data_IF_625239640699
#
_entry.id   IF_625239640699
#
_cell.length_a   1.000
_cell.length_b   1.000
_cell.length_c   1.000
_cell.angle_alpha   90.00
_cell.angle_beta   90.00
_cell.angle_gamma   90.00
#
_symmetry.space_group_name_H-M   'P 1'
#
loop_
_entity.id
_entity.type
_entity.pdbx_description
1 polymer ?
#
# COMPACT_ATOMS: atom_id res chain seq x y z
N UNK A 1 -0.88 14.34 12.81
CA UNK A 1 -0.01 15.56 13.40
C UNK A 1 -0.57 16.24 12.26
N UNK A 2 -1.04 17.80 12.70
CA UNK A 2 -0.40 18.42 11.75
C UNK A 2 0.47 18.91 10.67
N UNK A 3 0.34 19.36 9.48
CA UNK A 3 1.60 19.68 8.59
C UNK A 3 2.28 20.91 9.40
N UNK A 4 3.55 21.63 8.53
CA UNK A 4 4.24 22.51 9.09
C UNK A 4 3.44 23.59 8.64
N UNK A 5 3.02 23.27 7.34
CA UNK A 5 2.19 24.58 6.85
C UNK A 5 0.55 24.58 6.68
N UNK A 6 -0.28 23.92 7.49
CA UNK A 6 -1.23 23.88 8.00
C UNK A 6 -0.93 24.15 9.71
N UNK A 7 -0.04 24.49 10.24
CA UNK A 7 0.28 25.56 11.26
C UNK A 7 -0.07 26.87 10.74
N UNK A 8 0.94 27.03 10.46
CA UNK A 8 1.41 28.69 9.19
C UNK A 8 -0.53 29.16 8.85
N UNK A 9 -1.46 27.94 8.25
CA UNK A 9 -2.42 28.47 7.56
C UNK A 9 -3.45 28.76 8.83
N UNK A 10 -3.64 28.15 9.99
CA UNK A 10 -4.23 28.30 10.82
C UNK A 10 -3.50 29.44 12.17
N UNK A 11 -2.44 30.22 12.13
CA UNK A 11 -1.68 31.44 12.47
C UNK A 11 -1.92 30.49 13.90
N UNK A 12 -0.70 28.80 13.68
CA UNK A 12 -0.16 28.59 14.97
C UNK A 12 1.45 28.97 15.12
N UNK A 13 1.90 29.89 14.99
CA UNK A 13 3.24 30.21 14.56
C UNK A 13 4.08 29.44 15.70
N UNK A 14 3.27 30.11 17.38
CA UNK A 14 4.00 29.57 18.76
C UNK A 14 3.94 28.15 18.51
N UNK A 15 3.04 27.34 18.21
CA UNK A 15 3.14 25.91 18.09
C UNK A 15 4.20 25.31 17.36
N UNK A 16 4.34 25.68 16.02
CA UNK A 16 5.01 25.30 15.24
C UNK A 16 6.57 25.91 15.84
N UNK A 17 6.78 27.14 16.39
CA UNK A 17 7.90 27.33 16.87
C UNK A 17 8.30 26.30 18.19
N UNK A 18 7.57 25.81 18.85
CA UNK A 18 7.93 25.28 20.05
C UNK A 18 8.17 23.82 19.47
N UNK A 19 7.64 23.09 18.31
CA UNK A 19 7.87 21.79 17.90
C UNK A 19 9.34 21.66 17.24
N UNK A 20 9.29 22.78 17.27
CA UNK A 20 10.96 22.92 16.10
C UNK A 20 12.12 23.07 17.43
N UNK A 21 11.78 23.76 18.71
CA UNK A 21 12.64 24.16 19.53
C UNK A 21 12.51 22.67 20.33
N UNK A 22 11.74 21.68 20.34
CA UNK A 22 11.94 20.33 21.03
C UNK A 22 12.34 18.92 20.03
N UNK A 23 13.21 19.87 18.51
CA UNK A 23 13.81 18.66 17.81
C UNK A 23 12.83 18.49 16.45
N UNK A 24 12.03 19.00 16.28
CA UNK A 24 11.44 18.73 15.20
C UNK A 24 9.68 18.20 15.22
N UNK A 25 9.34 18.00 13.92
CA UNK A 25 8.02 17.36 13.58
C UNK A 25 8.18 15.75 14.21
N UNK A 26 9.01 15.02 13.86
CA UNK A 26 9.12 13.66 13.75
C UNK A 26 9.85 13.28 15.20
N UNK A 27 10.86 14.09 16.11
CA UNK A 27 11.14 13.96 17.49
C UNK A 27 9.78 14.30 18.61
N UNK A 28 8.97 15.34 17.79
CA UNK A 28 7.90 15.88 18.69
C UNK A 28 6.59 14.72 18.53
N UNK A 29 6.30 14.11 17.11
CA UNK A 29 5.51 12.90 17.35
C UNK A 29 5.83 11.48 18.05
N UNK A 30 7.04 11.44 17.80
CA UNK A 30 7.57 9.91 18.50
C UNK A 30 7.30 10.43 19.86
N UNK A 31 7.54 11.52 20.83
CA UNK A 31 7.35 11.84 21.74
C UNK A 31 6.09 11.38 22.68
N UNK A 32 5.05 12.23 21.66
CA UNK A 32 3.81 11.96 21.53
C UNK A 32 3.08 10.61 21.64
N UNK A 33 3.67 9.62 20.99
CA UNK A 33 2.79 8.65 20.61
C UNK A 33 2.04 8.55 19.15
N UNK A 34 2.67 9.37 18.58
CA UNK A 34 1.96 9.84 17.31
C UNK A 34 2.50 9.25 16.13
N UNK A 35 1.94 8.91 15.19
CA UNK A 35 2.63 8.59 13.84
C UNK A 35 3.41 9.74 13.17
N UNK A 36 4.98 10.03 12.80
CA UNK A 36 5.53 10.99 11.91
C UNK A 36 4.81 11.38 10.27
N UNK A 37 5.29 12.72 9.74
CA UNK A 37 4.10 13.14 9.09
C UNK A 37 4.65 12.64 7.48
N UNK A 38 5.88 12.42 7.42
CA UNK A 38 6.50 11.48 6.58
C UNK A 38 6.08 10.33 5.99
N UNK A 39 6.07 9.74 7.16
CA UNK A 39 5.03 8.28 7.15
C UNK A 39 3.84 8.02 6.93
N UNK A 40 3.06 9.05 7.68
CA UNK A 40 1.93 9.08 7.67
C UNK A 40 1.57 9.54 5.50
N UNK A 41 2.18 10.32 5.29
CA UNK A 41 2.21 11.10 4.17
C UNK A 41 2.76 9.90 2.74
N UNK A 42 3.66 9.11 3.31
CA UNK A 42 3.87 7.84 2.48
C UNK A 42 3.07 7.23 2.51
N UNK A 43 1.98 6.81 3.15
CA UNK A 43 0.89 5.59 3.71
C UNK A 43 -0.15 6.34 2.38
N UNK A 44 -0.21 7.44 2.70
CA UNK A 44 -1.20 8.12 2.02
C UNK A 44 -1.12 8.52 0.55
N UNK A 45 -0.21 8.55 0.16
CA UNK A 45 0.59 9.31 -1.20
C UNK A 45 0.41 7.48 -2.37
N UNK A 46 0.90 6.59 -1.32
CA UNK A 46 0.57 5.22 -1.98
C UNK A 46 -0.81 4.87 -2.37
N UNK A 47 -1.64 4.59 -1.39
CA UNK A 47 -2.64 4.79 -0.64
C UNK A 47 -3.74 4.84 -1.91
N UNK A 48 -3.25 6.67 -2.46
CA UNK A 48 -4.00 7.61 -3.74
C UNK A 48 -3.44 7.30 -5.22
N UNK A 49 -2.12 6.40 -4.86
CA UNK A 49 -1.38 5.57 -6.02
C UNK A 49 -2.40 4.68 -6.36
N UNK A 50 -2.63 3.56 -5.33
CA UNK A 50 -3.78 2.14 -5.68
C UNK A 50 -4.67 2.09 -6.55
N UNK A 51 -5.48 3.20 -5.45
CA UNK A 51 -6.89 3.79 -5.59
C UNK A 51 -7.13 4.53 -7.06
N UNK A 52 -6.49 5.40 -7.94
CA UNK A 52 -6.37 6.04 -9.31
C UNK A 52 -5.63 4.79 -10.31
N UNK A 53 -4.52 3.87 -9.94
CA UNK A 53 -4.52 3.12 -10.68
C UNK A 53 -5.36 1.89 -11.12
N UNK A 54 -6.29 1.61 -10.08
CA UNK A 54 -7.64 0.58 -9.83
C UNK A 54 -8.65 1.65 -10.49
N UNK A 55 -8.96 2.40 -10.58
CA UNK A 55 -10.12 3.35 -11.52
C UNK A 55 -9.42 3.33 -13.09
N UNK A 56 -8.22 3.43 -13.19
CA UNK A 56 -8.02 3.29 -14.54
C UNK A 56 -7.27 2.18 -15.25
N UNK A 57 -7.58 0.89 -14.30
CA UNK A 57 -7.86 -0.05 -15.09
C UNK A 57 -9.26 -0.74 -15.51
N UNK A 58 -9.86 -0.11 -14.45
CA UNK A 58 -11.56 -0.52 -14.69
C UNK A 58 -12.01 0.49 -15.70
N UNK A 59 -11.50 1.76 -16.19
CA UNK A 59 -11.99 2.68 -17.30
C UNK A 59 -11.61 1.45 -18.37
N UNK A 60 -10.55 1.19 -18.58
CA UNK A 60 -9.63 0.65 -19.38
C UNK A 60 -9.71 -0.79 -19.96
N UNK A 61 -10.11 -1.75 -18.95
CA UNK A 61 -10.24 -2.97 -19.06
C UNK A 61 -10.85 -3.63 -20.48
N UNK A 62 -12.76 -2.75 -20.38
CA UNK A 62 -13.41 -3.30 -21.46
C UNK A 62 -13.15 -2.68 -22.70
N UNK A 63 -12.04 -2.37 -22.71
CA UNK A 63 -11.55 -1.56 -23.99
C UNK A 63 -10.80 -2.44 -24.73
N UNK A 64 -9.71 -2.87 -23.70
CA UNK A 64 -8.60 -4.25 -24.16
C UNK A 64 -9.19 -5.39 -24.48
N UNK A 65 -10.92 -5.75 -23.90
CA UNK A 65 -11.24 -7.10 -24.36
C UNK A 65 -11.86 -7.05 -25.88
N UNK A 66 -11.97 -6.07 -26.49
CA UNK A 66 -12.78 -6.11 -27.84
C UNK A 66 -12.46 -6.26 -28.95
N UNK A 67 -10.90 -6.07 -29.13
CA UNK A 67 -10.31 -6.10 -30.45
C UNK A 67 -9.03 -7.62 -30.75
N UNK A 68 -8.96 -8.34 -29.41
CA UNK A 68 -8.10 -9.13 -29.72
C UNK A 68 -9.00 -10.80 -29.50
N UNK A 69 -8.88 -11.58 -30.13
CA UNK A 69 -9.36 -12.77 -29.94
C UNK A 69 -7.69 -13.76 -29.44
N UNK A 70 -7.16 -12.95 -28.98
CA UNK A 70 -5.70 -13.89 -28.31
C UNK A 70 -6.14 -14.52 -26.74
N UNK A 71 -6.72 -15.75 -26.89
CA UNK A 71 -6.88 -16.79 -25.55
C UNK A 71 -6.85 -15.37 -24.70
N UNK A 72 -8.09 -15.60 -24.01
CA UNK A 72 -8.64 -14.81 -22.36
C UNK A 72 -8.19 -15.56 -21.10
N UNK A 73 -6.93 -16.88 -21.48
CA UNK A 73 -6.21 -17.22 -20.82
C UNK A 73 -5.49 -16.64 -19.99
N UNK A 74 -4.66 -15.73 -20.47
CA UNK A 74 -3.62 -15.07 -20.11
C UNK A 74 -3.66 -13.59 -19.68
N UNK A 75 -4.55 -12.92 -19.10
CA UNK A 75 -4.38 -12.10 -18.62
C UNK A 75 -3.17 -11.35 -17.65
N UNK A 76 -2.15 -11.26 -18.39
CA UNK A 76 -0.73 -11.12 -17.71
C UNK A 76 -1.31 -10.04 -16.77
N UNK A 77 -0.97 -9.87 -15.20
CA UNK A 77 -0.97 -9.04 -14.67
C UNK A 77 0.29 -7.49 -15.19
N UNK A 78 -0.26 -6.65 -16.34
CA UNK A 78 0.39 -6.08 -16.91
C UNK A 78 0.51 -4.31 -16.33
N UNK A 79 1.23 -3.84 -16.09
CA UNK A 79 1.21 -2.40 -15.61
C UNK A 79 1.39 -1.34 -17.26
N UNK A 80 0.04 -0.82 -16.70
CA UNK A 80 -0.47 0.38 -18.30
C UNK A 80 1.07 1.26 -18.25
N UNK A 81 1.36 1.69 -19.78
CA UNK A 81 2.47 2.79 -20.22
C UNK A 81 2.30 3.81 -19.73
N UNK A 82 3.33 4.77 -19.15
CA UNK A 82 2.92 5.54 -18.75
C UNK A 82 2.59 6.58 -19.63
N UNK A 83 3.11 6.32 -21.04
CA UNK A 83 2.41 7.47 -22.64
C UNK A 83 0.73 7.06 -22.32
N UNK A 84 0.37 6.24 -22.59
CA UNK A 84 -1.72 6.00 -22.17
C UNK A 84 -1.87 6.51 -21.07
N UNK A 85 -0.83 6.33 -20.10
CA UNK A 85 -2.16 7.08 -18.93
C UNK A 85 -2.34 8.67 -18.78
N UNK A 86 -0.89 9.07 -19.79
CA UNK A 86 -0.51 10.45 -19.57
C UNK A 86 -1.40 11.13 -20.88
N UNK A 87 -1.70 10.27 -22.25
CA UNK A 87 -2.82 10.25 -23.10
C UNK A 87 -3.99 10.34 -23.20
N UNK A 88 -4.44 9.45 -22.12
CA UNK A 88 -5.76 8.95 -21.45
C UNK A 88 -6.64 10.32 -20.74
N UNK A 89 -5.62 11.36 -20.34
CA UNK A 89 -5.96 12.71 -19.06
C UNK A 89 -5.21 12.07 -18.04
N UNK A 90 -5.08 11.11 -17.59
CA UNK A 90 -4.96 10.45 -16.02
C UNK A 90 -3.40 11.42 -15.42
N UNK A 91 -3.49 12.70 -15.51
CA UNK A 91 -2.01 13.10 -15.14
C UNK A 91 -1.72 13.42 -13.63
N UNK A 92 -2.43 13.17 -12.77
CA UNK A 92 -2.34 12.81 -11.19
C UNK A 92 -1.81 11.50 -11.52
N UNK A 93 -2.39 9.74 -11.45
CA UNK A 93 -1.48 9.12 -11.63
C UNK A 93 -0.39 9.09 -12.43
N UNK A 94 -0.42 9.87 -13.10
CA UNK A 94 0.87 9.53 -13.96
C UNK A 94 2.33 10.35 -13.15
N UNK A 95 1.69 11.33 -12.11
CA UNK A 95 2.96 12.22 -11.13
C UNK A 95 2.62 10.98 -10.41
N UNK A 96 2.17 10.37 -9.92
CA UNK A 96 1.93 9.75 -8.56
C UNK A 96 3.35 8.46 -8.93
N UNK A 97 2.99 7.96 -9.93
CA UNK A 97 3.86 7.09 -10.78
C UNK A 97 5.28 7.15 -10.80
N UNK A 98 5.94 8.86 -10.91
CA UNK A 98 7.08 9.11 -11.51
C UNK A 98 7.82 9.16 -10.24
N UNK A 99 6.83 10.19 -8.72
CA UNK A 99 7.43 10.55 -7.29
C UNK A 99 7.30 9.29 -6.41
N UNK A 100 6.86 7.68 -6.92
CA UNK A 100 7.36 6.50 -6.51
C UNK A 100 8.52 5.68 -7.25
N UNK A 101 9.27 6.38 -7.65
CA UNK A 101 10.52 5.54 -8.93
C UNK A 101 10.10 5.54 -10.00
N UNK A 102 9.22 5.20 -10.42
CA UNK A 102 8.38 5.19 -11.71
C UNK A 102 7.74 3.91 -11.81
N UNK A 103 7.36 3.39 -13.29
CA UNK A 103 6.47 2.63 -13.73
C UNK A 103 7.56 0.96 -13.61
N UNK A 104 8.40 0.81 -13.57
CA UNK A 104 9.05 -0.32 -12.95
C UNK A 104 8.93 -0.81 -12.08
N UNK A 105 8.76 0.31 -10.69
CA UNK A 105 9.56 0.15 -9.14
C UNK A 105 8.21 -0.49 -8.69
N UNK A 106 7.17 0.46 -9.16
CA UNK A 106 5.60 0.33 -8.78
C UNK A 106 5.20 -0.89 -9.82
N UNK A 107 5.37 -0.98 -10.52
CA UNK A 107 5.24 -2.81 -11.09
C UNK A 107 5.62 -3.61 -10.58
N UNK A 108 7.34 -4.10 -9.93
CA UNK A 108 7.75 -5.24 -9.21
C UNK A 108 6.58 -5.19 -8.19
N UNK A 109 6.78 -3.71 -7.32
CA UNK A 109 6.26 -4.22 -5.79
C UNK A 109 4.62 -3.94 -6.19
N UNK A 110 3.72 -4.24 -6.87
CA UNK A 110 2.76 -4.74 -7.06
C UNK A 110 2.27 -6.38 -7.68
N UNK A 111 3.56 -6.93 -8.41
CA UNK A 111 3.86 -7.92 -8.26
C UNK A 111 2.87 -8.05 -9.62
N UNK A 112 3.34 -7.18 -10.71
CA UNK A 112 2.62 -6.81 -12.28
C UNK A 112 3.75 -7.09 -13.12
N UNK A 113 4.29 -7.15 -14.48
CA UNK A 113 4.63 -7.11 -15.40
C UNK A 113 5.21 -5.92 -16.35
N UNK A 114 6.08 -4.93 -16.16
CA UNK A 114 6.03 -4.42 -16.56
C UNK A 114 6.56 -3.86 -17.93
N UNK A 115 6.49 -5.14 -19.01
CA UNK A 115 6.92 -5.43 -19.64
C UNK A 115 7.37 -4.60 -20.59
N UNK A 116 7.97 -4.26 -21.53
CA UNK A 116 8.86 -3.73 -22.99
C UNK A 116 8.44 -4.55 -24.09
N UNK A 117 8.12 -5.90 -23.94
CA UNK A 117 7.88 -6.42 -25.13
C UNK A 117 7.15 -7.77 -24.71
N UNK A 118 5.97 -7.79 -25.18
CA UNK A 118 4.53 -8.57 -24.49
C UNK A 118 4.84 -10.52 -24.63
N UNK A 119 6.00 -10.26 -25.28
CA UNK A 119 5.73 -12.29 -26.11
C UNK A 119 6.97 -12.93 -25.66
N UNK A 120 7.90 -12.22 -25.74
CA UNK A 120 9.49 -13.45 -26.70
C UNK A 120 9.97 -13.78 -25.28
N UNK A 121 10.18 -13.38 -24.18
CA UNK A 121 10.78 -14.33 -23.03
C UNK A 121 10.27 -14.13 -21.88
N UNK A 122 8.94 -14.71 -21.82
CA UNK A 122 8.84 -15.50 -21.02
C UNK A 122 9.23 -17.11 -20.96
N UNK A 123 10.71 -17.16 -20.71
CA UNK A 123 11.10 -18.36 -20.85
C UNK A 123 10.36 -18.94 -19.11
N UNK A 124 9.76 -19.70 -19.36
CA UNK A 124 9.07 -20.22 -18.10
C UNK A 124 10.23 -21.23 -17.52
N UNK A 125 10.83 -20.24 -16.08
CA UNK A 125 11.98 -21.17 -15.36
C UNK A 125 11.22 -22.78 -14.96
N UNK A 126 12.65 -23.70 -15.66
CA UNK A 126 12.10 -25.11 -15.34
C UNK A 126 12.16 -25.71 -13.91
N UNK A 127 12.06 -24.36 -13.22
CA UNK A 127 11.69 -24.67 -11.65
C UNK A 127 10.50 -24.89 -11.12
N UNK A 128 9.35 -24.21 -11.89
CA UNK A 128 8.14 -25.17 -11.93
C UNK A 128 7.33 -24.67 -10.01
N UNK A 129 7.77 -23.50 -9.92
CA UNK A 129 7.06 -23.13 -8.44
C UNK A 129 6.26 -21.60 -8.38
N UNK A 130 5.34 -21.52 -9.62
CA UNK A 130 4.44 -20.48 -9.45
C UNK A 130 3.54 -21.45 -9.55
N UNK A 131 2.60 -22.56 -8.69
CA UNK A 131 1.24 -22.99 -8.29
C UNK A 131 0.19 -22.29 -8.52
N UNK A 132 -0.12 -21.11 -9.28
CA UNK A 132 -0.76 -20.20 -9.68
C UNK A 132 -1.98 -20.70 -10.61
N UNK A 133 -2.66 -21.46 -9.78
CA UNK A 133 -4.51 -21.63 -10.70
C UNK A 133 -4.95 -20.43 -10.15
N UNK A 134 -4.82 -19.87 -9.57
CA UNK A 134 -5.71 -18.85 -8.76
C UNK A 134 -5.30 -17.72 -9.27
N UNK A 135 -5.86 -17.49 -10.97
CA UNK A 135 -5.57 -16.33 -11.94
C UNK A 135 -6.71 -15.17 -11.18
N UNK A 136 -6.92 -14.86 -9.74
CA UNK A 136 -7.08 -13.30 -9.10
C UNK A 136 -7.05 -12.35 -10.09
N UNK A 137 -8.25 -12.00 -10.73
CA UNK A 137 -8.16 -10.49 -11.33
C UNK A 137 -7.67 -9.46 -10.33
N UNK A 138 -6.59 -8.88 -11.54
CA UNK A 138 -5.42 -7.87 -10.96
C UNK A 138 -6.96 -6.38 -10.52
N UNK A 139 -7.87 -6.60 -11.19
CA UNK A 139 -8.88 -5.38 -10.29
C UNK A 139 -9.35 -5.91 -8.99
N UNK A 140 -9.93 -7.35 -8.55
CA UNK A 140 -9.72 -7.74 -7.44
C UNK A 140 -8.43 -7.72 -6.29
N UNK A 141 -7.61 -7.99 -7.10
CA UNK A 141 -6.07 -7.39 -6.08
C UNK A 141 -6.02 -6.26 -5.52
N UNK A 142 -6.34 -5.60 -6.47
CA UNK A 142 -6.12 -4.23 -6.28
C UNK A 142 -7.12 -3.39 -5.16
N UNK A 143 -8.43 -4.19 -5.48
CA UNK A 143 -9.63 -3.62 -4.62
C UNK A 143 -9.33 -4.33 -2.89
N UNK A 144 -8.85 -5.54 -3.19
CA UNK A 144 -8.37 -5.94 -1.70
C UNK A 144 -7.65 -5.52 -1.02
N UNK A 145 -5.94 -4.49 -2.13
CA UNK A 145 -4.66 -3.30 -1.39
C UNK A 145 -5.89 -2.15 -0.68
N UNK A 146 -6.59 -2.02 -1.69
CA UNK A 146 -7.42 -0.23 -0.88
C UNK A 146 -8.22 -0.89 0.33
N UNK A 147 -8.99 -2.03 0.31
CA UNK A 147 -9.89 -1.89 1.43
C UNK A 147 -8.69 -2.35 2.82
N UNK A 148 -7.81 -3.02 2.76
CA UNK A 148 -6.92 -3.13 3.59
C UNK A 148 -5.99 -2.04 4.15
N UNK A 149 -5.52 -1.13 3.31
CA UNK A 149 -5.42 0.10 3.11
C UNK A 149 -6.40 1.37 3.87
N UNK A 150 -7.90 1.15 3.53
CA UNK A 150 -8.68 1.63 4.13
C UNK A 150 -8.81 1.49 5.89
N UNK A 151 -8.55 -0.01 5.65
CA UNK A 151 -8.41 -0.77 7.50
C UNK A 151 -7.78 -0.19 8.30
N UNK A 152 -6.36 0.25 8.00
CA UNK A 152 -5.32 0.58 8.57
C UNK A 152 -5.37 1.90 8.83
N UNK A 153 -6.07 2.38 7.94
CA UNK A 153 -6.16 4.38 8.11
C UNK A 153 -7.28 4.41 9.00
N UNK A 154 -8.06 3.49 9.36
CA UNK A 154 -9.63 3.37 10.18
C UNK A 154 -9.55 3.11 11.62
N UNK A 155 -8.69 1.64 11.49
CA UNK A 155 -8.73 0.92 12.25
C UNK A 155 -7.63 1.33 13.29
N UNK A 156 -6.50 0.80 12.89
CA UNK A 156 -5.15 1.06 13.27
C UNK A 156 -4.59 2.48 13.80
N UNK A 157 -5.29 3.41 13.12
CA UNK A 157 -5.10 4.83 13.82
C UNK A 157 -5.64 5.41 14.55
N UNK A 158 -6.61 4.70 15.10
CA UNK A 158 -7.48 4.99 16.12
C UNK A 158 -7.20 5.07 17.60
N UNK A 159 -6.43 3.73 17.64
CA UNK A 159 -5.49 2.97 18.92
C UNK A 159 -4.86 4.56 19.83
N UNK A 160 -5.19 4.33 21.11
CA UNK A 160 -4.93 5.64 21.87
C UNK A 160 -3.43 5.25 22.47
N UNK A 161 -3.04 6.54 21.66
CA UNK A 161 -1.39 6.77 22.54
C UNK A 161 -1.51 6.72 23.57
N UNK A 162 -0.04 6.34 24.08
CA UNK A 162 1.41 6.53 23.70
C UNK A 162 1.55 5.25 22.89
N UNK A 163 1.65 5.05 21.66
CA UNK A 163 2.64 3.85 20.88
C UNK A 163 3.83 3.81 21.21
N UNK A 164 4.41 2.39 21.33
CA UNK A 164 5.43 2.15 21.83
C UNK A 164 6.39 2.46 20.72
N UNK A 165 6.06 2.37 20.08
CA UNK A 165 6.44 2.55 18.23
C UNK A 165 5.58 2.92 17.22
N UNK A 166 5.71 4.19 17.20
CA UNK A 166 5.07 5.51 16.75
C UNK A 166 5.03 5.19 15.12
N UNK A 167 5.00 3.87 14.23
CA UNK A 167 4.86 3.37 12.93
C UNK A 167 3.28 2.88 12.19
N UNK A 168 3.51 2.61 11.23
CA UNK A 168 1.62 2.06 10.26
C UNK A 168 2.30 0.73 10.34
N UNK A 169 1.71 0.19 10.96
CA UNK A 169 2.30 -1.69 11.00
C UNK A 169 0.83 -2.60 10.04
N UNK A 170 1.55 -3.25 9.17
CA UNK A 170 0.70 -4.31 8.68
C UNK A 170 -0.22 -5.14 10.08
N UNK A 171 -1.52 -5.20 10.05
CA UNK A 171 -2.59 -5.94 10.91
C UNK A 171 -2.24 -7.40 11.11
N UNK A 172 -1.83 -7.51 11.93
CA UNK A 172 -1.89 -9.00 11.98
C UNK A 172 -3.30 -10.30 11.55
N UNK A 173 -3.09 -11.41 11.27
CA UNK A 173 -4.41 -12.18 11.07
C UNK A 173 -5.23 -11.91 12.38
N UNK A 174 -5.02 -12.27 13.18
CA UNK A 174 -5.37 -12.01 14.71
C UNK A 174 -6.49 -10.85 14.86
N UNK A 175 -6.09 -9.95 14.94
CA UNK A 175 -6.54 -8.53 14.76
C UNK A 175 -7.27 -7.78 13.50
N UNK A 176 -7.78 -8.63 12.37
CA UNK A 176 -7.94 -9.03 11.14
C UNK A 176 -9.76 -9.35 11.73
N UNK A 177 -9.03 -10.18 12.33
CA UNK A 177 -10.71 -11.71 12.99
C UNK A 177 -10.96 -10.69 13.89
N UNK A 178 -10.44 -10.17 14.86
CA UNK A 178 -11.17 -9.28 16.04
C UNK A 178 -12.00 -8.08 15.61
N UNK A 179 -11.27 -7.35 14.58
CA UNK A 179 -12.16 -6.28 13.67
C UNK A 179 -13.52 -7.12 12.90
N UNK A 180 -13.72 -7.94 12.90
CA UNK A 180 -14.72 -8.79 12.10
C UNK A 180 -14.55 -9.03 10.25
N UNK A 181 -13.10 -8.70 10.43
CA UNK A 181 -12.54 -8.56 8.85
C UNK A 181 -12.50 -9.90 8.14
N UNK A 182 -13.21 -10.87 8.59
CA UNK A 182 -12.34 -12.18 8.05
C UNK A 182 -12.17 -12.50 6.29
N UNK A 183 -12.89 -11.45 5.27
CA UNK A 183 -12.92 -11.86 4.18
C UNK A 183 -11.38 -11.07 3.60
N UNK A 184 -11.03 -9.90 5.01
CA UNK A 184 -9.69 -9.40 3.85
C UNK A 184 -8.53 -10.92 5.00
N UNK A 185 -8.88 -11.09 5.76
CA UNK A 185 -7.82 -12.02 6.34
C UNK A 185 -7.70 -13.07 5.54
N UNK A 186 -8.45 -13.98 4.82
CA UNK A 186 -8.76 -14.74 3.94
C UNK A 186 -7.61 -14.36 2.84
N UNK A 187 -8.26 -13.02 2.61
CA UNK A 187 -6.94 -12.45 0.84
C UNK A 187 -5.87 -12.33 1.46
N UNK A 188 -5.15 -11.90 2.77
CA UNK A 188 -4.25 -11.93 3.16
C UNK A 188 -2.74 -12.97 3.06
N UNK A 189 -4.05 -14.17 3.53
CA UNK A 189 -3.29 -15.57 3.33
C UNK A 189 -3.25 -15.83 1.79
N UNK A 190 -4.12 -15.81 1.03
CA UNK A 190 -4.18 -16.19 -0.48
C UNK A 190 -3.20 -15.31 -1.08
N UNK A 191 -3.26 -14.21 -0.63
CA UNK A 191 -1.86 -13.31 -1.67
C UNK A 191 -0.23 -13.59 -0.81
N UNK A 192 -0.12 -14.67 -0.28
CA UNK A 192 1.16 -15.07 -0.19
C UNK A 192 1.36 -14.76 1.82
N UNK A 193 0.77 -14.01 2.39
CA UNK A 193 0.57 -13.55 3.97
C UNK A 193 0.75 -12.20 4.39
N UNK A 194 0.91 -12.06 5.58
CA UNK A 194 1.32 -10.83 6.19
C UNK A 194 2.61 -10.25 5.32
N UNK A 195 4.06 -10.81 5.59
CA UNK A 195 4.81 -10.25 5.33
C UNK A 195 4.97 -9.88 3.71
N UNK A 196 4.80 -11.20 3.30
CA UNK A 196 4.42 -10.39 2.00
C UNK A 196 3.71 -9.10 1.06
N UNK A 197 2.51 -9.01 1.81
CA UNK A 197 1.69 -7.53 1.81
C UNK A 197 2.48 -6.32 2.56
N UNK A 198 3.52 -7.24 3.60
CA UNK A 198 3.96 -5.91 4.72
C UNK A 198 4.88 -5.66 3.38
N UNK A 199 5.35 -6.32 2.91
CA UNK A 199 7.01 -6.03 1.89
C UNK A 199 6.18 -5.33 0.92
N UNK A 200 5.38 -5.62 0.41
CA UNK A 200 4.92 -4.75 -0.70
C UNK A 200 3.67 -3.16 -0.74
N UNK A 201 3.39 -3.51 0.97
CA UNK A 201 2.80 -2.26 1.15
C UNK A 201 4.00 -1.05 1.63
N UNK A 202 5.96 -1.41 1.91
CA UNK A 202 6.55 -0.94 2.69
C UNK A 202 6.29 -0.55 4.30
N UNK A 203 5.24 -1.24 4.97
CA UNK A 203 4.60 -1.62 6.20
C UNK A 203 5.95 -2.23 6.75
N UNK A 204 6.71 -2.31 8.06
CA UNK A 204 6.54 -3.05 8.73
C UNK A 204 5.88 -4.42 9.49
N UNK A 205 6.12 -5.67 10.30
CA UNK A 205 5.60 -6.52 10.17
C UNK A 205 5.92 -6.53 11.83
N UNK A 206 4.20 -6.91 12.72
CA UNK A 206 5.10 -6.96 14.13
C UNK A 206 5.59 -7.92 14.49
N UNK A 207 7.04 -8.13 14.80
CA UNK A 207 7.88 -9.35 15.17
C UNK A 207 7.41 -10.23 16.66
N UNK A 208 6.73 -11.26 16.31
CA UNK A 208 5.82 -12.14 17.12
C UNK A 208 7.01 -12.78 17.93
N UNK A 209 8.12 -12.26 18.31
CA UNK A 209 9.33 -12.52 19.45
C UNK A 209 9.04 -12.28 20.36
N UNK A 210 8.43 -11.12 20.27
CA UNK A 210 7.90 -9.84 21.84
C UNK A 210 7.01 -10.08 22.28
N UNK A 211 5.80 -10.65 21.97
CA UNK A 211 4.74 -10.95 22.62
C UNK A 211 4.75 -12.16 23.42
N UNK A 212 5.59 -12.74 24.00
CA UNK A 212 5.81 -13.70 25.10
C UNK A 212 5.69 -13.43 26.49
N UNK A 213 6.89 -11.94 26.53
CA UNK A 213 7.37 -11.24 27.66
C UNK A 213 6.76 -10.09 28.41
N UNK A 214 5.47 -9.59 27.81
CA UNK A 214 5.13 -8.55 28.51
C UNK A 214 4.07 -8.29 28.68
N UNK A 215 2.86 -9.50 28.87
CA UNK A 215 1.85 -9.20 29.25
C UNK A 215 1.64 -9.81 30.78
N UNK A 216 2.57 -10.98 31.20
CA UNK A 216 2.82 -11.12 32.58
C UNK A 216 3.26 -10.12 33.85
N UNK A 217 3.20 -8.52 33.23
CA UNK A 217 3.35 -7.56 34.30
C UNK A 217 2.61 -6.53 34.66
N UNK A 218 1.75 -6.26 34.63
CA UNK A 218 0.15 -5.33 35.31
C UNK A 218 -0.89 -5.72 35.69
N UNK A 219 -0.43 -7.28 36.29
CA UNK A 219 -1.82 -6.74 37.70
C UNK A 219 -1.32 -6.23 39.09
#
# INVERSE_FOLDING_TARGET
>A
MPRPCELLKYNQRSLRSAIYKYGGFYSVSKRAGLIPPDEWRSFETFYELISELHQYLQLYSNISSSNDNINKSESTRIFPRMRDIKSNGHGRLYALIESYGGRRYIAKRLNMTASKHFIRDARIDKNGAYDGDKKDDLLAYLDFLIRLMKFIRNNMMNMIPPLDDCAIFMPTLEQLYEYEEEALAKRVELYGGVAQIAQMLELPVFETSHSARSMTSRL
#
